data_IF_636367878269
#
_entry.id   IF_636367878269
#
_cell.length_a   1.000
_cell.length_b   1.000
_cell.length_c   1.000
_cell.angle_alpha   90.00
_cell.angle_beta   90.00
_cell.angle_gamma   90.00
#
_symmetry.space_group_name_H-M   'P 1'
#
loop_
_entity.id
_entity.type
_entity.pdbx_description
1 polymer ?
#
# COMPACT_ATOMS: atom_id res chain seq x y z
N UNK A 1 -9.40 -22.79 59.53
CA UNK A 1 -8.57 -22.97 58.44
C UNK A 1 -7.56 -23.63 58.07
N UNK A 2 -7.69 -24.66 57.10
CA UNK A 2 -6.82 -25.56 56.57
C UNK A 2 -5.32 -25.61 55.67
N UNK A 3 -4.43 -26.31 56.53
CA UNK A 3 -2.89 -26.52 55.98
C UNK A 3 -3.21 -26.97 54.40
N UNK A 4 -4.00 -26.73 53.56
CA UNK A 4 -4.15 -27.12 51.93
C UNK A 4 -3.97 -26.10 50.86
N UNK A 5 -4.01 -24.81 51.91
CA UNK A 5 -3.95 -23.53 51.23
C UNK A 5 -2.32 -23.01 50.45
N UNK A 6 -1.54 -23.78 51.01
CA UNK A 6 -0.24 -23.04 51.12
C UNK A 6 0.74 -24.15 50.16
N UNK A 7 0.49 -24.98 49.43
CA UNK A 7 0.99 -25.81 48.55
C UNK A 7 0.58 -25.49 46.89
N UNK A 8 -0.06 -24.71 46.74
CA UNK A 8 -0.19 -24.07 45.30
C UNK A 8 0.48 -23.18 44.89
N UNK A 9 1.11 -22.23 45.87
CA UNK A 9 1.68 -20.57 45.13
C UNK A 9 3.49 -21.17 45.12
N UNK A 10 4.12 -22.32 45.37
CA UNK A 10 5.29 -22.59 45.42
C UNK A 10 5.20 -23.18 43.75
N UNK A 11 4.55 -23.87 43.20
CA UNK A 11 4.89 -24.33 42.02
C UNK A 11 4.75 -23.28 40.99
N UNK A 12 3.86 -22.22 41.08
CA UNK A 12 3.84 -21.10 40.25
C UNK A 12 4.90 -20.21 39.37
N UNK A 13 5.62 -20.18 40.35
CA UNK A 13 7.20 -19.59 40.86
C UNK A 13 8.78 -20.18 39.99
N UNK A 14 8.63 -21.35 39.83
CA UNK A 14 9.63 -22.03 39.23
C UNK A 14 9.48 -21.96 37.93
N UNK A 15 8.14 -21.85 36.96
CA UNK A 15 8.26 -21.96 35.74
C UNK A 15 8.63 -20.33 34.78
N UNK A 16 8.23 -19.38 35.72
CA UNK A 16 9.11 -18.21 34.82
C UNK A 16 10.19 -17.79 35.19
N UNK A 17 11.10 -18.58 35.96
CA UNK A 17 12.43 -18.35 35.37
C UNK A 17 13.62 -19.18 34.15
N UNK A 18 12.97 -19.95 33.85
CA UNK A 18 13.79 -21.06 32.82
C UNK A 18 13.24 -19.84 31.61
N UNK A 19 12.36 -19.00 31.33
CA UNK A 19 12.04 -18.70 29.98
C UNK A 19 13.27 -17.63 29.83
N UNK A 20 13.31 -17.06 31.00
CA UNK A 20 14.22 -15.46 30.89
C UNK A 20 15.72 -15.93 30.82
N UNK A 21 16.51 -16.92 31.60
CA UNK A 21 17.66 -17.39 31.50
C UNK A 21 18.14 -18.23 29.98
N UNK A 22 16.64 -18.45 29.20
CA UNK A 22 17.06 -18.91 27.47
C UNK A 22 16.99 -17.93 26.73
N UNK A 23 16.42 -16.92 26.88
CA UNK A 23 16.57 -15.52 26.14
C UNK A 23 17.96 -14.78 26.52
N UNK A 24 18.10 -14.78 27.68
CA UNK A 24 19.76 -14.26 27.64
C UNK A 24 20.70 -14.76 27.25
N UNK A 25 20.78 -16.25 26.81
CA UNK A 25 21.83 -16.90 26.01
C UNK A 25 21.77 -16.97 24.59
N UNK A 26 20.49 -16.80 24.33
CA UNK A 26 20.70 -16.71 23.10
C UNK A 26 21.01 -15.16 22.63
N UNK A 27 21.29 -14.34 23.38
CA UNK A 27 21.54 -12.84 22.45
C UNK A 27 22.78 -12.37 22.89
N UNK A 28 23.75 -13.60 23.35
CA UNK A 28 25.03 -13.57 23.30
C UNK A 28 26.09 -14.65 22.47
N UNK A 29 25.34 -15.02 21.76
CA UNK A 29 26.21 -16.35 20.36
C UNK A 29 25.38 -15.46 19.02
N UNK A 30 26.64 -14.61 18.81
CA UNK A 30 26.09 -13.52 17.62
C UNK A 30 26.21 -14.18 16.31
N UNK A 31 25.12 -15.11 16.16
CA UNK A 31 24.79 -15.49 15.01
C UNK A 31 23.58 -14.93 14.62
N UNK A 32 23.31 -14.02 13.92
CA UNK A 32 21.88 -13.37 13.08
C UNK A 32 21.93 -14.51 12.23
N UNK A 33 20.58 -15.70 12.68
CA UNK A 33 20.72 -15.89 11.22
C UNK A 33 20.30 -15.46 9.82
N UNK A 34 21.01 -15.65 9.11
CA UNK A 34 21.43 -15.76 7.22
C UNK A 34 19.57 -15.95 6.86
N UNK A 35 18.76 -15.12 6.71
CA UNK A 35 17.85 -14.46 6.45
C UNK A 35 17.53 -16.43 5.12
N UNK A 36 16.94 -17.29 5.62
CA UNK A 36 16.26 -18.55 4.68
C UNK A 36 15.68 -17.58 3.86
N UNK A 37 15.77 -18.04 2.08
CA UNK A 37 14.65 -17.64 1.06
C UNK A 37 13.22 -17.43 1.73
N UNK A 38 12.73 -16.28 2.29
CA UNK A 38 11.42 -16.37 2.36
C UNK A 38 10.58 -16.28 1.41
N UNK A 39 10.17 -17.53 0.82
CA UNK A 39 9.39 -17.47 0.11
C UNK A 39 7.94 -16.93 0.53
N UNK A 40 6.85 -15.96 -0.22
CA UNK A 40 6.08 -15.48 0.64
C UNK A 40 5.13 -16.68 0.92
N UNK A 41 4.49 -16.48 2.29
CA UNK A 41 3.61 -17.62 2.35
C UNK A 41 2.36 -18.23 1.56
N UNK A 42 2.09 -19.41 1.11
CA UNK A 42 0.79 -19.87 -0.17
C UNK A 42 -0.08 -19.46 0.51
N UNK A 43 -0.03 -18.77 1.72
CA UNK A 43 -1.28 -18.15 3.03
C UNK A 43 -1.83 -16.42 2.17
N UNK A 44 -3.08 -16.50 2.27
CA UNK A 44 -3.43 -15.12 2.27
C UNK A 44 -3.18 -13.96 3.22
N UNK A 45 -1.83 -12.84 2.94
CA UNK A 45 -1.77 -12.21 4.11
C UNK A 45 -2.36 -10.79 3.59
N UNK A 46 -1.90 -9.95 4.44
CA UNK A 46 -2.34 -8.23 4.46
C UNK A 46 -0.93 -7.86 3.84
N UNK A 47 -1.09 -6.95 3.28
CA UNK A 47 0.14 -5.93 3.19
C UNK A 47 0.19 -5.20 4.30
N UNK A 48 1.71 -5.22 4.78
CA UNK A 48 1.84 -4.50 6.22
C UNK A 48 3.48 -4.47 6.14
N UNK A 49 3.58 -3.29 6.95
CA UNK A 49 4.47 -2.19 7.07
C UNK A 49 5.26 -1.87 8.30
N UNK A 50 6.54 -2.23 8.41
CA UNK A 50 7.02 -1.86 9.73
C UNK A 50 7.88 -0.63 9.67
N UNK A 51 7.78 0.09 10.51
CA UNK A 51 9.14 1.78 10.62
C UNK A 51 9.70 1.77 11.67
N UNK A 52 10.95 0.95 11.35
CA UNK A 52 11.85 0.72 12.44
C UNK A 52 13.13 2.00 12.85
N UNK A 53 12.67 3.05 11.69
CA UNK A 53 13.40 4.37 11.72
C UNK A 53 13.15 5.54 11.11
N UNK A 54 12.59 6.72 11.39
CA UNK A 54 12.11 7.80 10.54
C UNK A 54 12.81 7.97 9.22
N UNK A 55 12.21 8.44 8.20
CA UNK A 55 13.27 8.63 7.07
C UNK A 55 13.91 7.28 6.32
N UNK A 56 14.08 6.54 6.88
CA UNK A 56 14.15 5.42 6.60
C UNK A 56 13.13 4.47 5.70
N UNK A 57 13.67 3.66 5.05
CA UNK A 57 12.75 2.47 3.59
C UNK A 57 12.17 1.70 4.56
N UNK A 58 11.29 1.49 4.65
CA UNK A 58 10.51 0.38 5.46
C UNK A 58 10.18 -1.09 5.22
N UNK A 59 10.24 -1.65 6.05
CA UNK A 59 10.26 -3.25 6.01
C UNK A 59 8.65 -3.74 5.68
N UNK A 60 8.39 -4.55 4.68
CA UNK A 60 7.30 -4.76 4.55
C UNK A 60 7.79 -6.56 4.61
N UNK A 61 6.13 -7.14 4.78
CA UNK A 61 5.88 -8.51 4.88
C UNK A 61 6.55 -9.23 3.54
N UNK A 62 6.81 -8.52 2.74
CA UNK A 62 7.69 -9.53 1.74
C UNK A 62 8.57 -8.60 0.99
N UNK A 63 9.88 -9.21 0.92
CA UNK A 63 10.71 -8.61 -0.06
C UNK A 63 10.54 -7.61 -0.95
N UNK A 64 11.67 -6.78 -1.47
CA UNK A 64 11.27 -6.23 -2.98
C UNK A 64 11.76 -7.11 -3.98
N UNK A 65 12.58 -7.78 -3.83
CA UNK A 65 13.13 -8.80 -4.44
C UNK A 65 11.81 -10.52 -4.73
N UNK A 66 11.24 -10.29 -3.49
CA UNK A 66 10.14 -11.65 -3.71
C UNK A 66 8.85 -10.63 -4.63
N UNK A 67 8.69 -9.79 -4.32
CA UNK A 67 7.77 -8.74 -4.82
C UNK A 67 7.68 -8.79 -6.41
N UNK A 68 9.48 -9.00 -6.74
CA UNK A 68 9.58 -8.44 -8.56
C UNK A 68 9.62 -9.92 -9.22
N UNK A 69 9.74 -11.35 -9.08
CA UNK A 69 9.02 -12.39 -9.17
C UNK A 69 8.05 -12.41 -9.99
N UNK A 70 6.44 -11.60 -9.72
CA UNK A 70 5.41 -11.33 -9.99
C UNK A 70 5.51 -10.02 -10.42
N UNK A 71 6.44 -9.26 -10.67
CA UNK A 71 6.20 -7.76 -11.39
C UNK A 71 5.15 -6.90 -10.42
N UNK A 72 5.50 -7.36 -9.16
CA UNK A 72 5.05 -6.31 -8.10
C UNK A 72 5.97 -5.57 -7.45
N UNK A 73 5.49 -4.27 -7.15
CA UNK A 73 6.34 -3.10 -6.38
C UNK A 73 6.06 -2.28 -5.10
N UNK A 74 6.37 -2.32 -4.21
CA UNK A 74 6.04 -1.14 -3.16
C UNK A 74 7.24 -0.01 -2.64
N UNK A 75 8.17 -0.15 -3.43
CA UNK A 75 9.21 0.67 -3.73
C UNK A 75 9.67 1.17 -4.96
N UNK A 76 9.56 2.47 -5.43
CA UNK A 76 10.53 3.05 -5.96
C UNK A 76 11.70 3.15 -6.14
N UNK A 77 12.81 3.99 -6.81
CA UNK A 77 13.98 4.39 -6.81
C UNK A 77 14.63 4.90 -5.34
N UNK A 78 14.94 3.50 -4.73
CA UNK A 78 15.45 3.99 -3.16
C UNK A 78 16.90 5.17 -3.20
N UNK A 79 17.27 4.98 -4.16
CA UNK A 79 18.22 6.07 -4.49
C UNK A 79 18.34 7.45 -4.90
N UNK A 80 16.91 7.82 -5.33
CA UNK A 80 16.68 9.26 -5.18
C UNK A 80 15.24 10.01 -3.99
N UNK A 81 15.66 11.19 -3.88
CA UNK A 81 14.63 11.85 -3.11
C UNK A 81 13.30 11.82 -4.49
N UNK A 82 12.68 10.83 -4.49
CA UNK A 82 11.57 11.02 -5.62
C UNK A 82 10.47 10.06 -4.67
N UNK A 83 9.12 10.60 -5.15
CA UNK A 83 7.78 10.19 -4.21
C UNK A 83 7.06 9.52 -5.66
N UNK A 84 6.36 8.41 -5.48
CA UNK A 84 5.31 8.14 -6.22
C UNK A 84 3.72 8.22 -5.18
N UNK A 85 2.96 9.25 -5.96
CA UNK A 85 1.57 9.77 -4.73
C UNK A 85 0.55 8.80 -6.06
N UNK A 86 -0.14 8.06 -5.40
CA UNK A 86 -0.93 6.97 -5.15
C UNK A 86 -2.45 7.05 -4.36
N UNK A 87 -3.76 7.18 -5.14
CA UNK A 87 -4.96 7.49 -4.47
C UNK A 87 -5.81 6.15 -4.82
N UNK A 88 -6.38 5.68 -3.86
CA UNK A 88 -7.48 4.37 -3.66
C UNK A 88 -8.71 5.26 -3.42
N UNK A 89 -9.47 4.64 -4.51
CA UNK A 89 -10.61 5.53 -5.06
C UNK A 89 -11.88 4.92 -5.31
N UNK A 90 -12.89 4.76 -4.08
CA UNK A 90 -13.60 3.62 -3.74
C UNK A 90 -15.00 4.32 -4.61
N UNK A 91 -15.47 5.58 -4.21
CA UNK A 91 -16.46 6.58 -4.48
C UNK A 91 -15.74 7.63 -4.40
N UNK A 92 -16.69 8.73 -4.97
CA UNK A 92 -16.70 10.14 -4.70
C UNK A 92 -17.78 10.89 -3.79
N UNK A 93 -16.92 11.63 -2.61
CA UNK A 93 -17.52 12.40 -1.75
C UNK A 93 -17.56 13.91 -1.45
N UNK A 94 -16.94 14.51 -2.74
CA UNK A 94 -16.74 15.43 -2.62
C UNK A 94 -15.15 16.57 -2.84
N UNK A 95 -14.50 15.18 -2.51
CA UNK A 95 -12.81 15.45 -2.00
C UNK A 95 -12.04 15.40 -3.35
N UNK A 96 -12.16 14.45 -4.39
CA UNK A 96 -11.19 14.21 -5.67
C UNK A 96 -10.99 15.36 -6.62
N UNK A 97 -12.06 16.30 -6.65
CA UNK A 97 -11.62 17.63 -7.22
C UNK A 97 -10.78 18.55 -7.29
N UNK A 98 -10.21 18.73 -5.25
CA UNK A 98 -9.70 19.61 -4.44
C UNK A 98 -8.56 18.94 -4.78
N UNK A 99 -8.03 17.68 -4.30
CA UNK A 99 -7.01 16.61 -4.72
C UNK A 99 -6.41 17.05 -6.17
N UNK A 100 -7.46 16.52 -7.32
CA UNK A 100 -6.77 17.43 -8.77
C UNK A 100 -6.40 18.70 -9.22
N UNK A 101 -7.20 19.58 -8.14
CA UNK A 101 -6.78 21.01 -8.31
C UNK A 101 -5.10 21.01 -7.78
N UNK A 102 -4.54 20.84 -6.66
CA UNK A 102 -3.48 20.61 -5.66
C UNK A 102 -2.46 19.80 -6.68
N UNK A 103 -2.54 18.74 -7.01
CA UNK A 103 -1.66 17.76 -7.76
C UNK A 103 -1.25 18.73 -9.42
N UNK A 104 -2.23 19.19 -9.83
CA UNK A 104 -1.94 20.47 -11.09
C UNK A 104 -1.20 21.53 -10.34
N UNK A 105 -1.54 22.20 -9.74
CA UNK A 105 -0.85 22.92 -8.51
C UNK A 105 0.89 22.89 -8.67
N UNK A 106 1.15 21.65 -8.08
CA UNK A 106 2.47 21.19 -7.99
C UNK A 106 3.48 20.37 -8.63
N UNK A 107 2.08 20.34 -10.12
CA UNK A 107 2.85 19.31 -11.19
C UNK A 107 3.05 17.83 -11.10
N UNK A 108 2.78 17.71 -9.85
CA UNK A 108 3.13 15.88 -9.46
C UNK A 108 1.69 14.93 -10.10
N UNK A 109 2.55 14.03 -10.76
CA UNK A 109 1.71 12.94 -11.80
C UNK A 109 1.33 11.88 -10.46
N UNK A 110 -0.07 11.62 -10.33
CA UNK A 110 -0.15 10.57 -9.41
C UNK A 110 -0.92 9.44 -10.34
N UNK A 111 -1.06 8.32 -9.41
CA UNK A 111 -1.97 7.13 -10.01
C UNK A 111 -3.45 6.76 -9.05
N UNK A 112 -4.19 7.06 -9.74
CA UNK A 112 -5.12 6.77 -9.25
C UNK A 112 -6.41 5.31 -9.13
N UNK A 113 -6.18 4.47 -8.05
CA UNK A 113 -7.00 2.97 -8.31
C UNK A 113 -8.21 2.63 -8.22
N UNK A 114 -8.97 2.94 -9.09
CA UNK A 114 -10.03 3.22 -8.97
C UNK A 114 -11.36 1.60 -9.67
N UNK A 115 -12.11 1.81 -8.86
CA UNK A 115 -13.31 0.60 -8.44
C UNK A 115 -14.33 1.08 -9.54
N UNK A 116 -15.17 0.14 -9.86
CA UNK A 116 -16.34 0.02 -10.87
C UNK A 116 -17.43 1.24 -10.39
N UNK A 117 -17.74 1.53 -8.96
CA UNK A 117 -18.61 2.43 -8.86
C UNK A 117 -17.79 3.88 -8.55
N UNK A 118 -16.55 4.09 -8.43
CA UNK A 118 -16.27 5.26 -8.62
C UNK A 118 -16.30 5.88 -10.48
N UNK A 119 -15.88 5.17 -11.69
CA UNK A 119 -16.36 5.01 -12.61
C UNK A 119 -17.69 5.26 -13.16
N UNK A 120 -18.58 4.76 -12.24
CA UNK A 120 -20.34 4.88 -12.40
C UNK A 120 -20.71 6.45 -12.18
N UNK A 121 -20.05 6.47 -10.87
CA UNK A 121 -20.83 7.54 -10.14
C UNK A 121 -19.95 8.74 -10.57
N UNK A 122 -18.99 9.06 -10.74
CA UNK A 122 -18.06 10.04 -11.05
C UNK A 122 -17.06 9.83 -12.06
N UNK A 123 -17.83 9.72 -13.57
CA UNK A 123 -16.91 9.61 -14.78
C UNK A 123 -16.52 10.56 -14.97
N UNK A 124 -16.95 12.13 -14.75
CA UNK A 124 -16.31 13.25 -15.24
C UNK A 124 -14.60 13.29 -14.63
N UNK A 125 -14.89 13.15 -13.34
CA UNK A 125 -13.63 12.86 -12.29
C UNK A 125 -12.65 11.73 -12.66
N UNK A 126 -12.97 10.67 -13.33
CA UNK A 126 -12.51 10.00 -14.27
C UNK A 126 -11.57 10.14 -15.16
N UNK A 127 -12.57 10.89 -16.10
CA UNK A 127 -11.97 11.60 -17.41
C UNK A 127 -10.72 12.60 -16.74
N UNK A 128 -11.11 13.19 -15.98
CA UNK A 128 -10.23 14.29 -15.38
C UNK A 128 -8.87 13.95 -15.05
N UNK A 129 -8.83 12.57 -14.47
CA UNK A 129 -7.71 11.82 -14.12
C UNK A 129 -6.72 11.76 -15.22
N UNK A 130 -7.57 10.98 -16.03
CA UNK A 130 -6.70 10.54 -17.14
C UNK A 130 -6.26 11.80 -18.15
N UNK A 131 -7.00 12.98 -17.97
CA UNK A 131 -6.57 14.40 -19.01
C UNK A 131 -6.00 14.68 -18.40
N UNK A 132 -5.96 15.21 -17.50
CA UNK A 132 -4.64 15.93 -16.59
C UNK A 132 -3.44 15.02 -16.53
N UNK A 133 -3.29 13.95 -17.46
CA UNK A 133 -1.83 13.00 -17.13
C UNK A 133 -1.70 12.19 -16.24
N UNK A 134 -3.44 11.79 -15.48
CA UNK A 134 -2.86 11.56 -13.99
C UNK A 134 -2.81 9.34 -14.79
N UNK A 135 -2.19 8.80 -13.86
CA UNK A 135 -2.17 7.14 -14.11
C UNK A 135 -3.88 6.59 -13.67
N UNK A 136 -4.59 5.86 -14.49
CA UNK A 136 -5.77 5.56 -13.92
C UNK A 136 -6.15 4.13 -13.73
N UNK A 137 -5.12 3.19 -12.60
CA UNK A 137 -5.05 2.44 -12.09
C UNK A 137 -6.23 1.29 -12.04
N UNK A 138 -6.19 -0.19 -12.27
CA UNK A 138 -7.20 -1.06 -11.93
C UNK A 138 -6.96 -1.20 -10.41
N UNK A 139 -8.02 -0.89 -9.70
CA UNK A 139 -8.65 -1.68 -8.27
C UNK A 139 -9.63 -2.63 -8.14
N UNK A 140 -10.03 -3.46 -9.19
CA UNK A 140 -11.26 -4.05 -9.42
C UNK A 140 -12.62 -3.27 -9.78
N UNK A 141 -13.53 -4.10 -10.15
CA UNK A 141 -14.74 -3.74 -10.37
C UNK A 141 -15.80 -3.43 -8.75
N UNK A 142 -15.80 -4.42 -8.35
CA UNK A 142 -16.63 -4.76 -7.16
C UNK A 142 -15.67 -4.76 -5.66
N UNK A 143 -13.91 -4.58 -5.76
CA UNK A 143 -13.63 -4.52 -4.40
C UNK A 143 -13.65 -5.41 -3.53
N UNK A 144 -13.00 -6.73 -4.33
CA UNK A 144 -13.56 -8.35 -3.34
C UNK A 144 -11.85 -8.37 -2.85
N UNK A 145 -12.12 -9.29 -2.08
CA UNK A 145 -10.95 -9.83 -1.59
C UNK A 145 -10.36 -10.88 -2.43
N UNK A 146 -9.63 -10.39 -3.54
CA UNK A 146 -8.52 -10.79 -4.65
C UNK A 146 -8.10 -12.25 -4.40
N UNK A 147 -6.98 -12.44 -3.20
CA UNK A 147 -6.70 -13.48 -2.62
C UNK A 147 -7.84 -14.71 -2.25
N UNK A 148 -8.78 -14.34 -2.25
CA UNK A 148 -9.85 -15.46 -1.96
C UNK A 148 -10.32 -16.33 -3.70
N UNK A 149 -9.52 -15.64 -4.34
CA UNK A 149 -10.24 -16.02 -5.73
C UNK A 149 -9.48 -16.48 -6.66
N UNK A 150 -8.97 -18.21 -6.26
CA UNK A 150 -8.53 -18.68 -6.94
C UNK A 150 -8.39 -19.42 -8.10
N UNK A 151 -9.59 -18.96 -8.66
CA UNK A 151 -10.71 -19.75 -10.47
C UNK A 151 -9.30 -18.00 -11.11
N UNK A 152 -8.84 -18.34 -12.62
CA UNK A 152 -8.12 -17.79 -12.59
C UNK A 152 -9.29 -16.05 -13.76
N UNK A 153 -10.49 -16.73 -14.17
CA UNK A 153 -10.90 -16.53 -15.09
C UNK A 153 -11.89 -15.50 -14.07
N UNK A 154 -12.88 -15.81 -13.12
CA UNK A 154 -13.01 -14.77 -12.06
C UNK A 154 -12.29 -14.01 -11.69
N UNK A 155 -11.08 -14.35 -11.49
CA UNK A 155 -10.04 -12.75 -11.64
C UNK A 155 -9.96 -11.49 -12.55
N UNK A 156 -9.66 -12.61 -13.75
CA UNK A 156 -9.57 -11.89 -15.01
C UNK A 156 -10.46 -11.29 -14.83
N UNK A 157 -11.88 -11.57 -14.93
CA UNK A 157 -13.58 -11.05 -15.12
C UNK A 157 -13.17 -9.88 -14.10
N UNK A 158 -12.93 -9.56 -13.07
CA UNK A 158 -12.95 -8.26 -11.63
C UNK A 158 -12.27 -7.52 -12.85
N UNK A 159 -11.04 -7.84 -13.19
CA UNK A 159 -9.87 -6.62 -14.20
C UNK A 159 -10.81 -6.01 -14.99
N UNK A 160 -11.04 -7.38 -15.79
CA UNK A 160 -11.72 -7.06 -17.60
C UNK A 160 -13.12 -6.31 -17.36
N UNK A 161 -14.07 -6.20 -16.70
CA UNK A 161 -14.86 -5.55 -16.46
C UNK A 161 -14.70 -4.50 -16.03
N UNK A 162 -14.09 -3.79 -14.89
CA UNK A 162 -13.54 -2.83 -15.03
C UNK A 162 -12.68 -1.58 -16.37
N UNK A 163 -12.11 -2.26 -16.82
CA UNK A 163 -11.00 -1.85 -18.30
C UNK A 163 -12.29 -1.35 -19.15
N UNK A 164 -13.63 -2.42 -19.30
CA UNK A 164 -14.34 -2.33 -20.26
C UNK A 164 -15.20 -0.76 -19.86
N UNK A 165 -15.36 -0.74 -18.91
CA UNK A 165 -16.63 0.50 -17.97
C UNK A 165 -15.53 1.86 -18.36
N UNK A 166 -14.35 1.34 -18.19
CA UNK A 166 -13.40 2.95 -17.96
C UNK A 166 -12.90 3.43 -19.58
N UNK A 167 -13.05 1.90 -20.18
CA UNK A 167 -11.97 2.31 -21.95
C UNK A 167 -13.94 2.79 -22.30
N UNK A 168 -15.31 2.76 -22.29
CA UNK A 168 -16.34 3.13 -22.90
C UNK A 168 -16.46 4.42 -22.12
N UNK A 169 -16.16 5.28 -20.98
CA UNK A 169 -16.50 5.91 -20.38
C UNK A 169 -15.32 7.44 -20.74
N UNK A 170 -14.53 6.57 -20.84
CA UNK A 170 -12.78 7.90 -21.18
C UNK A 170 -13.17 7.80 -22.64
N UNK A 171 -13.02 6.67 -23.40
CA UNK A 171 -12.57 6.47 -25.00
C UNK A 171 -10.95 5.91 -24.91
N UNK A 172 -10.68 6.07 -23.70
CA UNK A 172 -8.71 5.77 -23.19
C UNK A 172 -8.88 3.94 -22.79
N UNK A 173 -7.71 3.89 -23.27
CA UNK A 173 -7.36 1.94 -22.86
C UNK A 173 -6.64 2.54 -21.11
N UNK A 174 -7.16 1.27 -20.34
CA UNK A 174 -7.07 1.95 -19.01
C UNK A 174 -5.74 1.19 -18.77
N UNK A 175 -4.60 1.85 -17.76
CA UNK A 175 -3.45 1.25 -17.51
C UNK A 175 -3.00 0.37 -16.86
N UNK A 176 -2.34 -0.46 -17.10
CA UNK A 176 -1.78 -2.00 -17.09
C UNK A 176 -0.89 -2.42 -15.63
N UNK A 177 -1.80 -0.99 -13.97
CA UNK A 177 -1.20 -0.75 -12.94
C UNK A 177 -2.33 -1.35 -11.99
N UNK A 178 -2.36 -2.74 -11.08
CA UNK A 178 -3.13 -2.94 -10.43
C UNK A 178 -2.31 -2.88 -8.82
N UNK A 179 -3.79 -2.16 -7.74
CA UNK A 179 -3.94 -2.76 -6.53
C UNK A 179 -4.67 -3.76 -6.32
N UNK A 180 -4.01 -4.78 -5.49
CA UNK A 180 -5.35 -5.25 -4.50
C UNK A 180 -5.92 -4.54 -3.69
N UNK A 181 -7.40 -5.06 -3.66
CA UNK A 181 -8.35 -4.59 -2.32
C UNK A 181 -7.97 -4.57 -0.75
N UNK A 182 -7.60 -3.78 -0.10
CA UNK A 182 -7.48 -4.13 1.30
C UNK A 182 -5.82 -4.42 1.08
N UNK A 183 -5.21 -4.73 0.23
CA UNK A 183 -3.47 -5.14 0.35
C UNK A 183 -3.29 -6.14 0.37
N UNK A 184 -4.68 -6.75 0.35
CA UNK A 184 -4.85 -8.80 0.56
C UNK A 184 -4.70 -9.42 -0.98
N UNK A 185 -3.08 -9.99 -0.54
CA UNK A 185 -2.69 -11.12 -1.39
C UNK A 185 -2.12 -12.08 -1.48
N UNK A 186 -1.95 -12.70 -2.45
CA UNK A 186 -1.38 -14.68 -2.28
C UNK A 186 -0.27 -14.20 -3.07
N UNK A 187 0.51 -15.52 -3.36
CA UNK A 187 1.78 -15.95 -4.49
C UNK A 187 0.93 -15.74 -5.77
N UNK A 188 -0.68 -16.61 -5.76
CA UNK A 188 -1.21 -17.32 -6.77
C UNK A 188 -1.90 -15.94 -7.21
N UNK A 189 -2.53 -14.89 -6.38
CA UNK A 189 -2.94 -14.10 -7.01
C UNK A 189 -1.95 -12.86 -7.42
N UNK A 190 -1.32 -12.90 -7.07
CA UNK A 190 0.24 -12.29 -8.04
C UNK A 190 0.43 -12.78 -9.07
N UNK A 191 0.67 -13.91 -9.10
CA UNK A 191 1.31 -14.65 -10.35
C UNK A 191 -0.09 -14.35 -11.46
N UNK A 192 -1.49 -14.32 -11.14
CA UNK A 192 -2.64 -14.13 -11.67
C UNK A 192 -2.70 -13.18 -12.78
N UNK A 193 -2.36 -11.73 -11.70
CA UNK A 193 -2.30 -10.48 -12.27
C UNK A 193 -0.79 -10.15 -13.16
N UNK A 194 -0.19 -11.02 -12.70
CA UNK A 194 1.12 -10.46 -13.53
C UNK A 194 1.14 -11.47 -15.26
N UNK A 195 0.47 -13.01 -15.08
CA UNK A 195 -0.09 -13.12 -16.50
C UNK A 195 -1.14 -12.31 -17.41
N UNK A 196 -1.99 -11.47 -16.59
CA UNK A 196 -2.56 -10.59 -17.30
C UNK A 196 -1.90 -9.59 -18.03
N UNK A 197 -0.51 -9.58 -17.96
CA UNK A 197 0.21 -8.04 -17.83
C UNK A 197 -0.09 -7.09 -16.95
N UNK A 198 -0.35 -7.30 -15.91
CA UNK A 198 -0.23 -6.03 -14.90
C UNK A 198 0.85 -6.03 -13.92
N UNK A 199 1.24 -4.70 -13.80
CA UNK A 199 2.18 -4.51 -12.75
C UNK A 199 1.60 -4.15 -11.23
N UNK A 200 1.25 -4.87 -10.51
CA UNK A 200 1.19 -5.17 -9.20
C UNK A 200 1.68 -3.86 -7.89
N UNK A 201 0.83 -2.94 -7.76
CA UNK A 201 1.36 -2.19 -6.79
C UNK A 201 1.06 -1.72 -5.50
N UNK A 202 1.62 -2.56 -4.38
CA UNK A 202 1.46 -1.59 -3.47
C UNK A 202 1.98 -0.72 -2.96
N UNK A 203 2.54 -0.26 -1.57
CA UNK A 203 3.01 1.12 -0.83
C UNK A 203 4.10 0.73 -0.07
N UNK A 204 4.65 1.70 0.46
CA UNK A 204 5.91 1.87 1.65
C UNK A 204 5.25 2.91 2.65
N UNK A 205 4.77 3.88 2.05
CA UNK A 205 3.72 4.54 2.98
C UNK A 205 2.26 5.11 3.25
N UNK A 206 1.99 4.65 3.95
CA UNK A 206 0.30 5.03 4.27
C UNK A 206 -0.05 5.23 5.54
N UNK A 207 -1.27 5.77 6.27
CA UNK A 207 -2.00 5.84 6.98
C UNK A 207 -3.45 5.66 7.25
N UNK A 208 -4.03 5.47 8.70
CA UNK A 208 -5.69 5.15 8.25
C UNK A 208 -6.51 6.47 8.05
N UNK A 209 -6.71 6.50 6.88
CA UNK A 209 -7.63 7.82 6.45
C UNK A 209 -8.60 7.13 6.17
N UNK A 210 -9.16 6.23 6.01
CA UNK A 210 -10.18 6.18 4.80
C UNK A 210 -11.75 5.62 5.69
N UNK A 211 -11.83 5.88 6.89
CA UNK A 211 -12.86 6.05 7.92
C UNK A 211 -13.45 7.15 7.80
N UNK A 212 -14.85 7.10 7.19
CA UNK A 212 -15.78 8.10 7.49
C UNK A 212 -16.07 9.18 8.00
N UNK A 213 -16.22 8.46 9.18
CA UNK A 213 -17.24 9.06 10.34
C UNK A 213 -15.71 9.17 11.47
N UNK A 214 -14.29 8.59 11.30
CA UNK A 214 -13.44 8.78 12.25
C UNK A 214 -12.30 9.44 11.11
N UNK A 215 -12.48 10.25 10.53
CA UNK A 215 -11.25 11.10 10.38
C UNK A 215 -9.98 11.44 10.88
N UNK A 216 -8.34 11.13 10.54
CA UNK A 216 -7.63 12.08 11.31
C UNK A 216 -7.43 13.42 11.23
N UNK A 217 -7.40 13.81 12.50
CA UNK A 217 -6.87 15.25 11.98
C UNK A 217 -5.53 15.73 11.23
N UNK A 218 -5.60 17.14 10.65
CA UNK A 218 -4.18 17.45 9.84
C UNK A 218 -3.17 17.12 10.83
N UNK A 219 -3.25 17.33 12.36
CA UNK A 219 -1.52 17.07 12.89
C UNK A 219 -1.44 16.00 13.42
N UNK A 220 -2.48 14.88 13.34
CA UNK A 220 -2.25 13.08 13.24
C UNK A 220 -2.03 12.52 11.64
N UNK A 221 -2.28 13.47 10.78
CA UNK A 221 -2.09 13.09 10.00
C UNK A 221 -0.46 13.14 9.19
N UNK A 222 0.26 14.52 9.19
CA UNK A 222 1.12 14.44 9.44
C UNK A 222 2.52 13.99 10.53
N UNK A 223 1.98 13.81 11.42
CA UNK A 223 2.77 12.79 12.22
C UNK A 223 2.86 11.36 11.68
N UNK A 224 2.49 11.12 11.06
CA UNK A 224 2.75 9.89 10.26
C UNK A 224 3.11 9.81 8.75
N UNK A 225 2.55 10.89 7.92
CA UNK A 225 3.20 11.14 7.02
C UNK A 225 4.76 11.81 6.64
N UNK A 226 5.13 12.72 7.28
CA UNK A 226 6.43 13.21 7.56
C UNK A 226 7.80 12.77 8.42
N UNK A 227 7.41 11.79 9.09
CA UNK A 227 8.19 11.27 9.85
C UNK A 227 8.75 10.04 9.07
N UNK A 228 7.97 9.01 8.52
CA UNK A 228 8.16 8.15 7.37
C UNK A 228 8.27 8.49 6.42
N UNK A 229 8.36 9.58 5.82
CA UNK A 229 8.61 9.80 4.39
C UNK A 229 10.33 9.38 3.92
N UNK A 230 10.50 8.83 3.10
CA UNK A 230 11.81 8.19 2.62
C UNK A 230 11.82 8.14 1.02
N UNK A 231 13.23 8.06 0.66
CA UNK A 231 13.60 7.87 -0.66
C UNK A 231 12.87 6.38 -1.32
N UNK A 232 12.32 7.20 -2.63
CA UNK A 232 11.46 6.33 -3.09
C UNK A 232 10.22 5.54 -2.72
N UNK A 233 9.92 6.28 -2.33
CA UNK A 233 8.66 6.08 -1.39
C UNK A 233 7.35 6.14 -2.77
N UNK A 234 6.64 4.98 -2.57
CA UNK A 234 4.67 4.88 -3.14
C UNK A 234 4.06 5.15 -1.66
N UNK A 235 3.85 6.01 -1.88
CA UNK A 235 2.57 6.96 -1.03
C UNK A 235 1.46 6.53 -1.61
N UNK A 236 0.33 5.42 -0.48
CA UNK A 236 -1.03 5.22 -0.31
C UNK A 236 -1.95 6.46 0.66
N UNK A 237 -2.69 7.10 -0.47
CA UNK A 237 -4.03 8.32 0.15
C UNK A 237 -5.42 7.51 -0.35
N UNK A 238 -6.39 8.17 0.23
CA UNK A 238 -7.88 7.60 -0.18
C UNK A 238 -8.11 9.24 -0.93
N UNK A 239 -8.87 9.10 -1.49
CA UNK A 239 -9.05 10.46 -2.47
C UNK A 239 -10.42 10.70 -1.65
N UNK A 240 -11.15 9.96 -1.12
CA UNK A 240 -12.19 10.01 -0.01
C UNK A 240 -11.83 10.76 1.39
N UNK A 241 -10.68 10.47 1.48
CA UNK A 241 -10.22 11.45 2.87
C UNK A 241 -10.65 12.87 2.59
N UNK A 242 -11.37 13.55 3.48
CA UNK A 242 -11.40 15.25 3.74
C UNK A 242 -10.09 15.64 4.40
N UNK A 243 -9.51 15.17 5.17
CA UNK A 243 -8.20 15.64 5.54
C UNK A 243 -7.44 15.55 4.40
N UNK A 244 -6.74 14.70 3.95
CA UNK A 244 -6.13 14.50 2.71
C UNK A 244 -6.34 15.85 1.92
N UNK A 245 -7.76 15.86 1.55
CA UNK A 245 -8.14 16.81 0.87
C UNK A 245 -7.83 18.10 0.87
N UNK A 246 -7.86 18.71 2.87
CA UNK A 246 -7.51 19.43 3.60
C UNK A 246 -5.58 19.70 3.62
N UNK A 247 -5.11 18.57 3.24
CA UNK A 247 -3.57 18.92 3.68
C UNK A 247 -2.94 19.12 2.92
N UNK A 248 -3.41 18.06 1.39
CA UNK A 248 -2.52 17.88 0.09
C UNK A 248 -1.77 18.61 0.29
N UNK A 249 -1.85 20.21 0.15
CA UNK A 249 -1.02 21.17 -0.76
C UNK A 249 -0.14 21.55 0.25
N UNK A 250 -0.41 21.53 1.50
CA UNK A 250 1.13 22.19 2.47
C UNK A 250 2.01 20.50 2.83
N UNK A 251 0.97 19.47 2.56
CA UNK A 251 1.63 18.25 2.76
C UNK A 251 3.03 18.06 1.66
N UNK A 252 2.32 18.51 0.06
CA UNK A 252 3.42 18.39 -1.00
C UNK A 252 4.81 19.61 -1.03
N UNK A 253 4.14 21.19 -0.63
CA UNK A 253 4.94 21.80 0.32
C UNK A 253 6.18 21.30 0.92
N UNK A 254 5.75 20.50 1.66
CA UNK A 254 6.66 20.08 3.20
C UNK A 254 7.57 19.36 2.37
N UNK A 255 7.19 18.29 1.38
CA UNK A 255 8.29 17.19 1.10
C UNK A 255 9.00 18.03 -0.11
N UNK A 256 8.62 19.21 -0.82
CA UNK A 256 9.22 19.70 -1.85
C UNK A 256 10.51 20.35 -0.92
N UNK A 257 10.06 21.24 0.26
CA UNK A 257 10.81 21.76 0.77
C UNK A 257 12.01 20.77 1.62
N UNK A 258 11.65 19.24 1.51
CA UNK A 258 12.62 18.17 1.93
C UNK A 258 13.43 17.89 1.10
N UNK A 259 13.30 18.36 -0.59
CA UNK A 259 13.81 17.85 -1.19
C UNK A 259 13.62 17.30 -2.34
N UNK A 260 11.89 16.48 -2.23
CA UNK A 260 11.55 15.79 -2.60
C UNK A 260 11.03 16.21 -3.86
N UNK A 261 10.65 15.39 -5.24
CA UNK A 261 10.11 15.35 -6.56
C UNK A 261 8.97 14.35 -6.34
N UNK A 262 8.19 14.54 -7.75
CA UNK A 262 6.78 13.73 -7.34
C UNK A 262 7.03 13.24 -9.30
N UNK A 263 7.14 11.66 -8.86
CA UNK A 263 7.04 10.98 -10.53
C UNK A 263 6.32 9.99 -10.63
N UNK A 264 5.66 9.44 -11.61
CA UNK A 264 4.66 8.97 -12.45
C UNK A 264 5.36 7.58 -12.18
N UNK A 265 3.83 6.37 -11.73
CA UNK A 265 4.42 5.00 -11.42
C UNK A 265 5.07 4.63 -13.29
N UNK A 266 4.88 5.49 -14.42
CA UNK A 266 5.68 4.91 -15.44
C UNK A 266 7.15 5.00 -15.63
N UNK A 267 7.39 6.05 -14.06
CA UNK A 267 9.34 5.78 -14.26
C UNK A 267 9.75 4.86 -13.06
N UNK A 268 9.04 4.00 -12.40
CA UNK A 268 9.51 2.59 -11.64
C UNK A 268 10.60 2.32 -12.18
N UNK A 269 11.74 1.97 -11.39
CA UNK A 269 12.62 1.57 -11.83
C UNK A 269 12.28 0.09 -12.81
N UNK A 270 12.86 -0.25 -13.46
CA UNK A 270 12.57 -1.44 -14.60
C UNK A 270 13.18 -2.76 -13.36
N UNK A 271 11.89 -3.88 -12.92
CA UNK A 271 12.72 -4.98 -12.01
C UNK A 271 13.54 -5.75 -13.00
N UNK A 272 14.55 -5.73 -12.62
CA UNK A 272 15.52 -6.78 -13.09
C UNK A 272 15.53 -8.38 -12.54
N UNK A 273 14.61 -9.13 -13.50
CA UNK A 273 14.22 -10.54 -13.99
C UNK A 273 15.64 -11.29 -13.68
N UNK A 274 16.11 -11.86 -12.52
CA UNK A 274 17.35 -12.51 -12.78
C UNK A 274 17.05 -14.03 -12.95
#
# INVERSE_FOLDING_TARGET
MSQKARLTAAAAALCAGGAILAAYFALRSGSLPVAADAAIPASTDNWGLAFPEEGKTPVGNATAEDLAQYGAYFLGDTGKKVIYLTFDCGYENGCTASILDTLKKHNAPAAFFVVGNMVETAPELVCRMADEGHIVGNHTYHHPDMSAIADQESFRKELESLEELYESTTGKTMSRFYRPPQGKYSEENLRQAHALGYTTVFWSLAYVDWYVDDQPTPEQAYSKLLPRIHDGAIVLLHSTSRTNAEILDDLLTRWEGMGFTFASLNELPQLQTT
#
